data_IF_824489109583
#
_entry.id   IF_824489109583
#
_cell.length_a   1.000
_cell.length_b   1.000
_cell.length_c   1.000
_cell.angle_alpha   90.00
_cell.angle_beta   90.00
_cell.angle_gamma   90.00
#
_symmetry.space_group_name_H-M   'P 1'
#
loop_
_entity.id
_entity.type
_entity.pdbx_description
1 polymer ?
#
# COMPACT_ATOMS: atom_id res chain seq x y z
N UNK A 1 33.00 -17.73 -37.40
CA UNK A 1 33.33 -18.72 -37.00
C UNK A 1 33.98 -18.80 -35.86
N UNK A 2 33.21 -18.15 -34.84
CA UNK A 2 33.83 -17.79 -33.49
C UNK A 2 32.31 -17.41 -32.37
N UNK A 3 31.57 -18.67 -32.53
CA UNK A 3 29.97 -18.58 -31.52
C UNK A 3 29.55 -20.10 -30.89
N UNK A 4 30.26 -20.87 -30.72
CA UNK A 4 29.87 -22.70 -30.62
C UNK A 4 30.78 -22.70 -29.08
N UNK A 5 31.78 -21.79 -28.15
CA UNK A 5 32.32 -22.56 -27.12
C UNK A 5 31.97 -21.64 -25.81
N UNK A 6 30.88 -21.06 -26.05
CA UNK A 6 30.44 -20.17 -24.38
C UNK A 6 29.61 -20.99 -23.88
N UNK A 7 29.02 -21.99 -24.40
CA UNK A 7 27.45 -22.63 -23.93
C UNK A 7 28.02 -23.81 -23.07
N UNK A 8 29.20 -24.10 -22.30
CA UNK A 8 29.37 -25.57 -21.50
C UNK A 8 29.87 -25.01 -20.46
N UNK A 9 29.72 -24.18 -19.71
CA UNK A 9 30.35 -23.84 -18.66
C UNK A 9 28.86 -23.27 -17.16
N UNK A 10 27.82 -23.24 -17.83
CA UNK A 10 26.89 -22.32 -17.19
C UNK A 10 25.90 -23.78 -16.31
N UNK A 11 26.43 -24.99 -16.16
CA UNK A 11 25.71 -26.49 -15.94
C UNK A 11 26.49 -26.84 -14.76
N UNK A 12 26.75 -26.38 -13.40
CA UNK A 12 26.84 -26.70 -12.24
C UNK A 12 26.89 -25.74 -11.03
N UNK A 13 26.19 -26.14 -10.37
CA UNK A 13 26.14 -25.64 -8.82
C UNK A 13 25.03 -24.15 -8.63
N UNK A 14 24.18 -25.14 -8.76
CA UNK A 14 22.79 -24.49 -7.88
C UNK A 14 22.22 -25.26 -7.15
N UNK A 15 22.83 -26.58 -6.11
CA UNK A 15 22.35 -26.98 -5.35
C UNK A 15 22.47 -26.68 -3.89
N UNK A 16 21.93 -25.08 -3.22
CA UNK A 16 22.17 -24.91 -2.39
C UNK A 16 20.73 -25.18 -1.90
N UNK A 17 20.43 -26.47 -0.94
CA UNK A 17 19.72 -26.67 -0.28
C UNK A 17 19.34 -26.29 1.26
N UNK A 18 18.54 -25.21 0.79
CA UNK A 18 18.35 -24.16 1.71
C UNK A 18 17.27 -25.06 2.99
N UNK A 19 17.86 -24.93 4.27
CA UNK A 19 17.12 -25.64 5.13
C UNK A 19 15.36 -25.32 5.60
N UNK A 20 14.27 -26.24 5.49
CA UNK A 20 13.52 -25.61 5.42
C UNK A 20 12.63 -25.34 6.38
N UNK A 21 13.66 -24.91 7.28
CA UNK A 21 12.86 -24.17 8.89
C UNK A 21 13.61 -22.33 8.65
N UNK A 22 14.32 -22.04 7.41
CA UNK A 22 14.32 -21.15 7.44
C UNK A 22 13.98 -20.31 6.03
N UNK A 23 12.96 -21.01 5.27
CA UNK A 23 11.97 -20.59 4.58
C UNK A 23 10.24 -19.75 5.30
N UNK A 24 9.79 -20.66 5.94
CA UNK A 24 9.11 -19.93 6.36
C UNK A 24 9.31 -18.67 7.60
N UNK A 25 10.06 -18.39 8.07
CA UNK A 25 10.59 -17.05 8.89
C UNK A 25 10.89 -16.29 7.68
N UNK A 26 10.91 -16.39 6.88
CA UNK A 26 11.47 -15.46 5.80
C UNK A 26 10.33 -15.11 5.13
N UNK A 27 9.47 -16.03 4.65
CA UNK A 27 7.99 -15.92 3.98
C UNK A 27 7.14 -14.71 4.82
N UNK A 28 6.92 -14.79 6.52
CA UNK A 28 6.61 -14.32 7.24
C UNK A 28 7.07 -12.95 7.58
N UNK A 29 8.36 -12.83 7.67
CA UNK A 29 8.79 -11.42 7.48
C UNK A 29 8.77 -10.25 6.49
N UNK A 30 8.31 -11.30 4.98
CA UNK A 30 8.30 -10.52 3.96
C UNK A 30 7.28 -9.99 3.56
N UNK A 31 5.92 -10.89 4.73
CA UNK A 31 4.58 -10.54 4.04
C UNK A 31 4.35 -9.54 4.91
N UNK A 32 4.44 -9.15 6.00
CA UNK A 32 4.47 -8.24 6.69
C UNK A 32 5.14 -7.08 6.50
N UNK A 33 6.48 -6.76 5.83
CA UNK A 33 6.70 -5.96 5.25
C UNK A 33 5.94 -5.53 3.92
N UNK A 34 5.71 -5.88 3.15
CA UNK A 34 5.18 -6.18 2.09
C UNK A 34 2.98 -5.86 2.47
N UNK A 35 2.92 -6.22 3.64
CA UNK A 35 1.75 -5.29 4.61
C UNK A 35 1.95 -3.75 4.52
N UNK A 36 2.94 -3.63 5.24
CA UNK A 36 3.45 -2.46 5.80
C UNK A 36 3.53 -1.16 4.32
N UNK A 37 4.46 -1.65 3.29
CA UNK A 37 4.05 -0.96 2.35
C UNK A 37 2.54 -0.63 1.71
N UNK A 38 1.78 -1.72 1.31
CA UNK A 38 1.04 -1.22 0.97
C UNK A 38 -0.06 -0.27 1.88
N UNK A 39 0.07 -0.37 3.63
CA UNK A 39 -0.95 0.33 4.01
C UNK A 39 0.25 2.05 3.81
N UNK A 40 1.11 2.02 3.93
CA UNK A 40 1.71 3.44 3.75
C UNK A 40 1.20 4.01 2.54
N UNK A 41 1.06 3.30 1.50
CA UNK A 41 0.86 3.88 0.13
C UNK A 41 -0.71 4.64 0.16
N UNK A 42 -1.64 3.73 1.42
CA UNK A 42 -3.19 4.07 1.36
C UNK A 42 -3.25 5.19 2.22
N UNK A 43 -2.17 4.92 3.26
CA UNK A 43 -2.57 5.93 4.20
C UNK A 43 -3.08 7.79 3.97
N UNK A 44 -1.91 8.38 2.83
CA UNK A 44 -2.22 9.58 2.46
C UNK A 44 -3.78 9.70 1.96
N UNK A 45 -4.06 8.79 0.45
CA UNK A 45 -5.40 8.41 0.26
C UNK A 45 -6.62 8.46 1.20
N UNK A 46 -6.39 7.53 2.54
CA UNK A 46 -7.57 7.50 3.33
C UNK A 46 -7.60 8.86 4.12
N UNK A 47 -6.34 9.40 4.51
CA UNK A 47 -6.20 10.93 5.30
C UNK A 47 -7.51 11.38 4.58
N UNK A 48 -6.72 11.89 2.74
CA UNK A 48 -7.93 12.93 2.05
C UNK A 48 -9.06 12.17 2.42
N UNK A 49 -9.48 11.03 1.73
CA UNK A 49 -11.09 10.81 1.91
C UNK A 49 -11.76 10.95 3.39
N UNK A 50 -11.37 11.09 4.68
CA UNK A 50 -11.53 11.47 5.79
C UNK A 50 -12.33 12.99 5.97
N UNK A 51 -11.10 13.55 5.52
CA UNK A 51 -11.45 14.65 5.51
C UNK A 51 -12.13 15.64 4.60
N UNK A 52 -12.37 14.74 3.80
CA UNK A 52 -13.35 15.25 2.79
C UNK A 52 -14.88 15.53 3.34
N UNK A 53 -15.42 14.31 4.07
CA UNK A 53 -16.22 14.96 5.16
C UNK A 53 -16.44 15.84 6.49
N UNK A 54 -15.39 16.58 6.39
CA UNK A 54 -14.92 17.65 7.31
C UNK A 54 -14.02 17.48 7.92
N UNK A 55 -13.74 18.36 9.17
CA UNK A 55 -12.23 18.52 9.51
C UNK A 55 -12.13 17.81 10.68
N UNK A 56 -11.19 17.60 11.42
CA UNK A 56 -10.92 16.44 12.04
C UNK A 56 -9.75 17.06 12.51
N UNK A 57 -9.40 16.83 14.09
CA UNK A 57 -8.11 16.76 14.70
C UNK A 57 -7.71 15.35 14.72
N UNK A 58 -6.40 15.52 14.85
CA UNK A 58 -5.08 14.22 14.44
C UNK A 58 -5.98 12.97 15.75
N UNK A 59 -6.02 12.78 16.32
CA UNK A 59 -6.98 11.89 17.48
C UNK A 59 -7.93 11.49 17.27
N UNK A 60 -9.23 12.01 16.79
CA UNK A 60 -10.24 11.45 15.78
C UNK A 60 -9.82 11.19 14.47
N UNK A 61 -8.80 11.09 13.70
CA UNK A 61 -8.84 11.08 12.64
C UNK A 61 -8.23 9.63 12.48
N UNK A 62 -7.40 9.46 13.87
CA UNK A 62 -7.19 7.71 14.37
C UNK A 62 -8.06 6.88 14.94
N UNK A 63 -9.26 7.21 15.34
CA UNK A 63 -10.01 6.44 15.68
C UNK A 63 -11.28 6.08 14.81
N UNK A 64 -10.86 7.31 13.78
CA UNK A 64 -12.03 6.88 12.59
C UNK A 64 -10.92 5.69 11.60
N UNK A 65 -10.05 5.93 11.65
CA UNK A 65 -8.96 4.48 10.52
C UNK A 65 -9.14 3.70 11.12
N UNK A 66 -9.23 3.67 12.83
CA UNK A 66 -9.17 2.42 13.64
C UNK A 66 -10.32 1.41 13.50
N UNK A 67 -11.84 2.64 13.47
CA UNK A 67 -12.90 1.97 13.00
C UNK A 67 -13.59 1.14 11.69
N UNK A 68 -12.73 1.79 10.40
CA UNK A 68 -12.19 1.52 9.55
C UNK A 68 -11.45 0.28 9.21
N UNK A 69 -10.63 -0.26 10.31
CA UNK A 69 -9.68 -1.53 10.59
C UNK A 69 -8.85 -0.79 9.72
N UNK A 70 -8.12 0.04 9.72
CA UNK A 70 -6.72 0.72 9.21
C UNK A 70 -6.12 1.09 10.62
N UNK A 71 -5.03 0.85 11.00
CA UNK A 71 -4.52 0.64 12.27
C UNK A 71 -3.49 1.63 12.07
N UNK A 72 -3.29 3.31 12.53
CA UNK A 72 -2.40 3.91 12.24
C UNK A 72 -2.00 4.43 13.43
N UNK A 73 -0.26 4.69 13.78
CA UNK A 73 0.02 5.14 14.60
C UNK A 73 -0.01 6.61 15.02
N UNK A 74 -0.01 7.62 15.83
CA UNK A 74 0.47 8.94 15.87
C UNK A 74 1.89 8.97 15.45
N UNK A 75 2.76 8.47 15.82
CA UNK A 75 4.53 8.62 15.52
C UNK A 75 4.18 8.99 13.38
N UNK A 76 3.18 8.02 12.79
CA UNK A 76 2.85 7.67 11.16
C UNK A 76 2.02 9.24 10.69
N UNK A 77 0.99 9.48 11.65
CA UNK A 77 -0.08 10.01 11.27
C UNK A 77 0.48 11.71 10.97
N UNK A 78 1.35 12.34 12.26
CA UNK A 78 1.68 13.60 12.48
C UNK A 78 2.53 14.28 11.39
N UNK A 79 3.95 13.38 11.16
CA UNK A 79 4.53 13.72 9.78
C UNK A 79 3.66 13.94 8.24
N UNK A 80 3.02 12.86 8.38
CA UNK A 80 1.95 12.75 7.05
C UNK A 80 1.23 14.28 6.89
N UNK A 81 0.34 14.52 8.26
CA UNK A 81 -0.22 15.97 8.22
C UNK A 81 0.64 16.87 7.62
N UNK A 82 1.59 16.74 8.59
CA UNK A 82 2.74 18.05 8.04
C UNK A 82 2.75 17.96 6.41
N UNK A 83 3.63 17.10 6.23
CA UNK A 83 3.89 16.61 4.43
C UNK A 83 2.88 17.48 3.88
N UNK A 84 1.46 16.54 3.85
CA UNK A 84 0.18 16.97 3.19
C UNK A 84 -0.53 18.59 3.55
N UNK A 85 -0.01 18.92 4.56
CA UNK A 85 -0.14 20.72 4.53
C UNK A 85 1.02 21.48 4.00
N UNK A 86 2.09 21.59 3.89
CA UNK A 86 3.28 21.77 3.31
C UNK A 86 2.99 21.80 1.67
N UNK A 87 2.76 20.43 1.46
CA UNK A 87 2.10 20.23 -0.20
C UNK A 87 0.58 21.40 -0.24
N UNK A 88 0.00 21.82 0.30
CA UNK A 88 -0.71 22.49 0.20
C UNK A 88 -2.11 21.77 0.41
N UNK A 89 -2.06 20.58 0.00
CA UNK A 89 -3.35 19.88 0.21
C UNK A 89 -4.39 19.92 1.55
N UNK A 90 -3.78 20.35 2.87
CA UNK A 90 -3.86 20.22 3.67
C UNK A 90 -4.28 21.50 4.59
N UNK A 91 -4.93 22.13 5.24
CA UNK A 91 -5.01 23.52 5.83
C UNK A 91 -5.23 23.00 7.60
N UNK A 92 -4.97 23.81 8.17
CA UNK A 92 -5.54 23.99 9.73
C UNK A 92 -5.71 24.76 10.52
N UNK A 93 -6.78 25.27 11.36
CA UNK A 93 -7.37 26.14 12.22
C UNK A 93 -7.01 25.22 14.01
N UNK A 94 -6.98 26.19 14.68
CA UNK A 94 -6.85 26.37 16.41
C UNK A 94 -8.43 25.87 16.53
N UNK A 95 -8.63 25.52 17.66
CA UNK A 95 -10.13 25.86 17.96
C UNK A 95 -10.15 25.36 19.54
N UNK A 96 -10.35 26.24 20.36
CA UNK A 96 -10.25 25.98 22.44
C UNK A 96 -11.19 24.87 22.27
N UNK A 97 -11.18 24.40 23.19
CA UNK A 97 -11.55 23.03 23.75
C UNK A 97 -12.33 23.19 25.45
N UNK A 98 -13.29 22.75 25.25
CA UNK A 98 -13.83 23.24 26.58
C UNK A 98 -13.53 22.82 28.09
N UNK A 99 -12.30 21.69 27.84
CA UNK A 99 -11.92 20.67 29.15
C UNK A 99 -10.62 20.87 28.64
N UNK A 100 -9.76 21.33 27.77
CA UNK A 100 -8.43 20.84 27.74
C UNK A 100 -7.89 21.64 26.60
N UNK A 101 -6.29 21.37 26.59
CA UNK A 101 -5.55 22.49 25.70
C UNK A 101 -6.65 22.83 23.91
N UNK A 102 -6.02 23.42 23.70
CA UNK A 102 -6.38 23.95 22.25
C UNK A 102 -5.88 22.77 21.10
N UNK A 103 -7.19 22.50 20.39
CA UNK A 103 -6.77 21.35 19.84
C UNK A 103 -6.61 21.65 17.82
N UNK A 104 -6.01 21.05 17.23
CA UNK A 104 -5.69 21.76 15.98
C UNK A 104 -6.82 20.53 15.29
N UNK A 105 -7.47 21.45 14.27
CA UNK A 105 -8.44 20.95 13.59
C UNK A 105 -7.53 21.17 11.95
N UNK A 106 -7.53 19.87 11.28
CA UNK A 106 -7.03 19.59 10.00
C UNK A 106 -8.34 19.96 8.74
N UNK A 107 -8.26 20.12 8.10
CA UNK A 107 -9.81 20.53 6.79
C UNK A 107 -8.84 20.54 5.16
N UNK A 108 -9.45 19.94 4.34
CA UNK A 108 -8.63 19.52 2.72
C UNK A 108 -9.04 21.03 2.38
N UNK A 109 -8.14 21.17 1.22
CA UNK A 109 -7.96 22.36 0.69
C UNK A 109 -8.82 22.18 -0.47
N UNK A 110 -9.07 23.06 -1.48
CA UNK A 110 -9.73 23.33 -2.79
C UNK A 110 -8.59 22.28 -3.79
N UNK A 111 -7.63 22.77 -3.66
CA UNK A 111 -5.60 21.41 -4.13
C UNK A 111 -6.16 20.43 -3.90
N UNK A 112 -6.27 20.24 -2.27
CA UNK A 112 -6.33 18.44 -1.92
C UNK A 112 -8.04 17.73 -2.34
N UNK A 113 -8.44 18.89 -2.97
CA UNK A 113 -10.07 17.84 -3.09
C UNK A 113 -9.68 17.47 -4.46
N UNK A 114 -9.43 18.33 -5.23
CA UNK A 114 -8.52 17.94 -6.82
C UNK A 114 -7.92 16.88 -7.22
N UNK A 115 -6.63 17.14 -6.13
CA UNK A 115 -5.65 15.68 -6.26
C UNK A 115 -6.40 14.50 -5.34
N UNK A 116 -7.67 14.22 -4.44
CA UNK A 116 -7.96 13.21 -3.87
C UNK A 116 -9.06 12.61 -4.89
N UNK A 117 -9.75 13.61 -5.79
CA UNK A 117 -10.08 12.73 -7.76
C UNK A 117 -9.58 12.32 -8.08
N UNK A 118 -8.18 12.61 -8.25
CA UNK A 118 -7.23 12.07 -9.10
C UNK A 118 -6.61 10.83 -8.77
N UNK A 119 -6.62 10.65 -7.30
CA UNK A 119 -6.11 9.45 -6.55
C UNK A 119 -7.52 8.70 -6.47
N UNK A 120 -8.56 8.92 -6.67
CA UNK A 120 -9.49 7.90 -6.70
C UNK A 120 -10.14 7.26 -7.80
N UNK A 121 -9.53 7.70 -8.99
CA UNK A 121 -9.81 7.70 -10.85
C UNK A 121 -8.47 6.29 -10.56
N UNK A 122 -7.14 6.66 -9.82
CA UNK A 122 -5.93 5.51 -9.81
C UNK A 122 -6.09 4.49 -8.72
N UNK A 123 -7.19 4.58 -7.97
CA UNK A 123 -7.38 3.54 -6.99
C UNK A 123 -8.80 2.52 -7.69
N UNK A 124 -10.00 3.27 -8.81
CA UNK A 124 -10.31 2.52 -9.58
C UNK A 124 -9.77 1.72 -10.27
N UNK A 125 -8.86 1.88 -10.96
CA UNK A 125 -8.02 1.51 -12.05
C UNK A 125 -7.37 0.29 -11.45
N UNK A 126 -6.88 0.53 -10.21
CA UNK A 126 -6.18 -0.83 -9.53
C UNK A 126 -6.66 -1.61 -8.83
N UNK A 127 -7.80 -1.04 -8.47
CA UNK A 127 -8.97 -2.03 -8.10
C UNK A 127 -9.60 -3.26 -9.07
N UNK A 128 -9.94 -2.48 -9.95
CA UNK A 128 -10.49 -3.23 -11.31
C UNK A 128 -9.59 -4.19 -12.15
N UNK A 129 -8.16 -3.71 -11.90
CA UNK A 129 -7.11 -4.28 -12.17
C UNK A 129 -6.85 -5.82 -11.48
N UNK A 130 -6.95 -5.02 -10.15
CA UNK A 130 -6.22 -6.43 -9.17
C UNK A 130 -7.85 -7.61 -9.24
N UNK A 131 -8.88 -7.07 -9.37
CA UNK A 131 -10.10 -8.21 -9.48
C UNK A 131 -10.03 -9.05 -10.59
N UNK A 132 -9.87 -8.00 -11.88
CA UNK A 132 -9.49 -8.87 -13.18
C UNK A 132 -8.64 -9.79 -13.35
N UNK A 133 -7.20 -10.21 -12.96
CA UNK A 133 -6.12 -10.64 -12.49
C UNK A 133 -6.86 -11.74 -11.51
N UNK A 134 -7.10 -11.42 -10.16
CA UNK A 134 -7.95 -12.74 -9.55
C UNK A 134 -8.88 -13.39 -9.87
N UNK A 135 -10.56 -13.05 -10.86
CA UNK A 135 -11.06 -13.82 -11.61
C UNK A 135 -10.29 -14.74 -12.26
N UNK A 136 -9.34 -14.03 -13.19
CA UNK A 136 -8.73 -15.40 -14.42
C UNK A 136 -7.86 -16.59 -13.45
N UNK A 137 -7.51 -16.71 -12.41
CA UNK A 137 -7.31 -18.03 -11.48
C UNK A 137 -8.38 -18.98 -11.30
N UNK A 138 -9.70 -18.74 -11.27
CA UNK A 138 -10.24 -19.84 -11.61
C UNK A 138 -10.27 -20.58 -13.06
N UNK A 139 -9.28 -20.55 -14.23
CA UNK A 139 -9.24 -21.24 -15.26
C UNK A 139 -8.11 -21.96 -15.09
N UNK A 140 -8.18 -23.52 -14.71
CA UNK A 140 -7.18 -24.45 -14.67
C UNK A 140 -6.39 -24.11 -15.51
N UNK A 141 -4.98 -24.12 -15.77
CA UNK A 141 -3.62 -23.89 -16.70
C UNK A 141 -3.84 -25.59 -17.16
N UNK A 142 -4.50 -25.57 -18.12
CA UNK A 142 -4.52 -26.84 -19.03
C UNK A 142 -3.32 -27.28 -19.82
N UNK A 143 -2.45 -27.98 -18.75
CA UNK A 143 -1.33 -28.43 -19.53
C UNK A 143 -1.59 -29.54 -20.93
N UNK A 144 -0.69 -28.84 -21.46
CA UNK A 144 -0.78 -29.56 -22.85
C UNK A 144 -0.49 -30.94 -22.80
N UNK A 145 -1.20 -32.57 -23.55
CA UNK A 145 -0.73 -33.37 -23.13
C UNK A 145 0.52 -33.77 -23.90
N UNK A 146 0.99 -34.76 -23.58
CA UNK A 146 2.64 -34.98 -23.17
C UNK A 146 2.36 -35.56 -24.99
N UNK A 147 3.34 -34.80 -25.75
CA UNK A 147 3.70 -35.15 -27.07
C UNK A 147 4.73 -36.51 -26.45
N UNK A 148 4.06 -37.18 -27.03
CA UNK A 148 4.65 -39.03 -26.90
C UNK A 148 5.47 -38.62 -28.66
N UNK A 149 7.03 -38.82 -28.84
CA UNK A 149 8.04 -38.72 -29.30
C UNK A 149 7.81 -40.41 -29.69
N UNK A 150 7.03 -40.82 -30.32
CA UNK A 150 8.09 -42.34 -31.28
C UNK A 150 8.81 -42.09 -32.04
#
# INVERSE_FOLDING_TARGET
MYCIVLLKHITLQCKTKVPSENLQSRTEMNIDNLKSQMRKGMLEFCVLLLLRHGDAYASEIISKMKEAHLIVMEGTLYPLLTRLKNDGLLTYRWEESPSGPPRKYYGITPLGTQFLEQLQASWDEISHTVTHLRSQETTPIVTPPDINLQ
#
